data_IF_326993440791
#
_entry.id   IF_326993440791
#
_cell.length_a   1.000
_cell.length_b   1.000
_cell.length_c   1.000
_cell.angle_alpha   90.00
_cell.angle_beta   90.00
_cell.angle_gamma   90.00
#
_symmetry.space_group_name_H-M   'P 1'
#
loop_
_entity.id
_entity.type
_entity.pdbx_description
1 polymer ?
#
# COMPACT_ATOMS: atom_id res chain seq x y z
N UNK A 1 -5.92 -42.64 -2.47
CA UNK A 1 -5.94 -41.59 -2.75
C UNK A 1 -4.93 -41.78 -4.30
N UNK A 2 -5.09 -40.76 -4.61
CA UNK A 2 -5.01 -40.86 -5.97
C UNK A 2 -4.06 -39.33 -5.95
N UNK A 3 -2.62 -39.19 -5.89
CA UNK A 3 -2.13 -38.15 -6.12
C UNK A 3 -2.42 -37.70 -7.58
N UNK A 4 -3.06 -36.10 -7.54
CA UNK A 4 -3.07 -35.62 -8.45
C UNK A 4 -1.60 -34.58 -8.57
N UNK A 5 -0.92 -35.13 -9.50
CA UNK A 5 0.21 -34.71 -9.80
C UNK A 5 0.55 -33.52 -10.62
N UNK A 6 -0.16 -32.64 -10.68
CA UNK A 6 -0.13 -31.38 -10.86
C UNK A 6 1.18 -31.53 -12.35
N UNK A 7 1.14 -31.86 -13.23
CA UNK A 7 2.37 -32.00 -14.53
C UNK A 7 2.54 -30.21 -14.78
N UNK A 8 3.71 -29.91 -14.20
CA UNK A 8 3.68 -28.38 -14.57
C UNK A 8 4.61 -28.57 -15.91
N UNK A 9 3.66 -27.80 -17.10
CA UNK A 9 4.35 -27.95 -18.15
C UNK A 9 5.31 -26.24 -18.59
N UNK A 10 6.18 -26.84 -19.51
CA UNK A 10 6.86 -25.49 -19.62
C UNK A 10 6.27 -24.36 -20.41
N UNK A 11 5.30 -24.52 -21.13
CA UNK A 11 3.97 -23.56 -21.20
C UNK A 11 3.29 -23.01 -20.32
N UNK A 12 2.85 -23.91 -19.31
CA UNK A 12 1.91 -23.22 -17.98
C UNK A 12 3.02 -22.61 -17.14
N UNK A 13 4.32 -22.86 -16.93
CA UNK A 13 5.47 -22.04 -16.51
C UNK A 13 5.62 -20.62 -16.56
N UNK A 14 5.95 -20.68 -17.94
CA UNK A 14 6.17 -19.11 -19.00
C UNK A 14 5.12 -18.25 -18.48
N UNK A 15 4.04 -18.85 -19.23
CA UNK A 15 2.61 -18.10 -18.81
C UNK A 15 2.07 -17.74 -17.36
N UNK A 16 2.36 -18.29 -16.65
CA UNK A 16 2.27 -18.15 -15.11
C UNK A 16 3.51 -16.81 -14.68
N UNK A 17 4.84 -17.36 -15.11
CA UNK A 17 5.78 -16.58 -14.53
C UNK A 17 5.77 -15.35 -15.34
N UNK A 18 5.29 -15.25 -16.76
CA UNK A 18 5.06 -13.73 -17.76
C UNK A 18 4.49 -12.83 -17.12
N UNK A 19 2.45 -13.82 -16.93
CA UNK A 19 1.65 -12.85 -16.05
C UNK A 19 2.33 -12.48 -14.58
N UNK A 20 2.75 -12.57 -13.65
CA UNK A 20 3.30 -12.11 -12.68
C UNK A 20 4.12 -11.37 -12.61
N UNK A 21 5.09 -11.40 -13.92
CA UNK A 21 6.05 -10.51 -14.32
C UNK A 21 5.60 -8.86 -14.60
N UNK A 22 4.90 -9.26 -15.40
CA UNK A 22 4.04 -8.37 -16.11
C UNK A 22 2.92 -7.73 -15.02
N UNK A 23 2.39 -8.55 -13.91
CA UNK A 23 1.30 -7.86 -12.78
C UNK A 23 2.56 -6.54 -12.21
N UNK A 24 3.76 -7.64 -11.33
CA UNK A 24 4.75 -6.42 -10.66
C UNK A 24 5.10 -5.00 -11.85
N UNK A 25 5.09 -4.97 -12.91
CA UNK A 25 5.53 -3.68 -13.80
C UNK A 25 4.62 -2.67 -13.52
N UNK A 26 3.17 -2.99 -13.30
CA UNK A 26 2.27 -2.37 -13.60
C UNK A 26 1.56 -1.47 -12.02
N UNK A 27 2.22 -2.56 -10.55
CA UNK A 27 2.08 -2.14 -9.64
C UNK A 27 3.29 -0.68 -9.18
N UNK A 28 2.47 0.12 -8.78
CA UNK A 28 3.60 1.14 -8.34
C UNK A 28 4.20 0.57 -7.23
N UNK A 29 5.40 1.16 -6.79
CA UNK A 29 6.36 0.68 -5.45
C UNK A 29 6.24 0.78 -4.66
N UNK A 30 4.96 1.96 -4.11
CA UNK A 30 4.52 2.28 -2.78
C UNK A 30 3.51 1.40 -2.37
N UNK A 31 2.90 0.48 -3.16
CA UNK A 31 2.23 -1.07 -2.12
C UNK A 31 2.93 -1.86 -2.39
N UNK A 32 4.15 -2.32 -2.65
CA UNK A 32 4.81 -3.04 -2.51
C UNK A 32 5.59 -2.73 -1.73
N UNK A 33 5.66 -3.84 -0.61
CA UNK A 33 6.17 -4.11 0.63
C UNK A 33 7.68 -4.20 0.48
N UNK A 34 8.43 -3.98 1.15
CA UNK A 34 10.26 -4.06 0.70
C UNK A 34 10.96 -3.00 0.92
N UNK A 35 10.33 -1.94 0.01
CA UNK A 35 11.37 -1.06 -0.81
C UNK A 35 11.61 -0.13 0.03
N UNK A 36 11.83 -0.05 1.47
CA UNK A 36 11.91 1.23 2.30
C UNK A 36 10.49 2.05 2.38
N UNK A 37 9.43 1.79 1.74
CA UNK A 37 8.26 2.56 1.82
C UNK A 37 7.12 1.92 2.71
N UNK A 38 6.68 2.41 3.57
CA UNK A 38 5.10 1.83 4.16
C UNK A 38 4.15 1.31 3.31
N UNK A 39 3.64 -0.22 3.09
CA UNK A 39 2.44 -0.13 2.27
C UNK A 39 1.32 0.78 2.96
N UNK A 40 0.72 1.07 1.96
CA UNK A 40 -0.59 2.05 2.32
C UNK A 40 -1.49 1.45 3.51
N UNK A 41 -1.42 0.12 3.76
CA UNK A 41 -2.35 -0.51 4.62
C UNK A 41 -1.80 -0.12 6.19
N UNK A 42 -0.75 -0.25 6.19
CA UNK A 42 0.26 0.22 7.42
C UNK A 42 0.32 1.54 7.81
N UNK A 43 -0.41 2.72 7.19
CA UNK A 43 -0.40 3.90 7.57
C UNK A 43 -1.90 4.22 8.43
N UNK A 44 -1.77 5.38 9.41
CA UNK A 44 -3.13 5.67 10.57
C UNK A 44 -3.74 6.64 9.58
N UNK A 45 -5.07 6.44 9.77
CA UNK A 45 -6.15 7.37 9.42
C UNK A 45 -6.39 8.43 10.07
N UNK A 46 -5.59 9.24 9.75
CA UNK A 46 -6.10 10.76 11.24
C UNK A 46 -6.89 11.46 10.88
N UNK A 47 -7.77 12.00 11.60
CA UNK A 47 -8.91 13.22 11.62
C UNK A 47 -8.40 14.34 12.13
N UNK A 48 -8.21 15.54 11.71
CA UNK A 48 -7.72 16.91 12.94
C UNK A 48 -9.01 17.49 12.98
N UNK A 49 -9.48 17.61 14.49
CA UNK A 49 -10.56 18.71 14.81
C UNK A 49 -9.65 19.64 15.33
N UNK A 50 -9.78 21.05 15.17
CA UNK A 50 -9.21 22.31 15.34
C UNK A 50 -7.25 22.57 15.05
N UNK A 51 -7.88 23.14 14.02
CA UNK A 51 -6.70 23.14 12.71
C UNK A 51 -5.61 24.13 13.00
N UNK A 52 -5.73 24.88 14.15
CA UNK A 52 -5.06 25.93 14.32
C UNK A 52 -3.94 25.72 15.70
N UNK A 53 -3.32 26.83 15.69
CA UNK A 53 -2.12 25.99 17.01
C UNK A 53 -1.29 24.86 16.91
N UNK A 54 -1.73 24.07 17.86
CA UNK A 54 -1.06 22.68 18.32
C UNK A 54 -1.64 21.70 17.03
N UNK A 55 -2.75 21.90 16.23
CA UNK A 55 -3.43 21.33 15.89
C UNK A 55 -2.71 20.74 14.44
N UNK A 56 -2.35 22.42 14.17
CA UNK A 56 -1.08 22.52 12.72
C UNK A 56 -0.13 21.74 12.91
N UNK A 57 0.69 22.04 14.46
CA UNK A 57 1.63 21.70 14.35
C UNK A 57 2.23 19.86 14.31
N UNK A 58 0.99 19.17 14.80
CA UNK A 58 0.79 18.26 14.99
C UNK A 58 0.59 17.63 13.35
N UNK A 59 -0.60 18.02 13.15
CA UNK A 59 -0.13 17.59 11.03
C UNK A 59 0.71 17.76 10.38
N UNK A 60 1.54 18.95 10.49
CA UNK A 60 2.59 18.87 10.18
C UNK A 60 3.69 17.79 10.43
N UNK A 61 3.32 17.31 11.42
CA UNK A 61 4.43 16.48 11.98
C UNK A 61 3.95 15.27 11.23
N UNK A 62 2.66 15.05 10.91
CA UNK A 62 2.38 13.62 10.42
C UNK A 62 1.85 13.29 9.02
N UNK A 63 1.80 13.96 8.59
CA UNK A 63 0.97 14.29 6.98
C UNK A 63 2.00 13.93 5.77
N UNK A 64 3.35 13.59 6.11
CA UNK A 64 4.22 12.80 5.39
C UNK A 64 3.85 11.54 5.39
N UNK A 65 3.92 11.04 6.79
CA UNK A 65 3.56 9.72 7.02
C UNK A 65 3.10 9.06 6.90
N UNK A 66 1.62 9.43 7.49
CA UNK A 66 -0.50 9.16 7.76
C UNK A 66 -1.34 9.24 6.58
N UNK A 67 -2.15 9.07 6.58
CA UNK A 67 -3.46 9.22 5.91
C UNK A 67 -4.37 10.17 6.80
N UNK A 68 -4.09 11.40 6.21
CA UNK A 68 -5.18 12.69 6.55
C UNK A 68 -6.30 12.47 6.08
N UNK A 69 -7.30 11.60 6.62
CA UNK A 69 -8.54 11.54 6.27
C UNK A 69 -9.60 13.00 6.40
N UNK A 70 -9.98 13.32 7.48
CA UNK A 70 -10.44 14.91 7.44
C UNK A 70 -9.83 15.88 8.46
N UNK A 71 -10.22 17.30 8.03
CA UNK A 71 -9.84 18.26 8.82
C UNK A 71 -11.45 18.99 9.23
N UNK A 72 -11.55 19.53 10.45
CA UNK A 72 -12.28 20.45 11.07
C UNK A 72 -12.17 21.54 11.86
N UNK A 73 -12.96 22.56 11.34
CA UNK A 73 -12.42 23.99 12.25
C UNK A 73 -13.73 24.74 12.63
N UNK A 74 -13.61 25.80 13.61
CA UNK A 74 -14.76 26.89 13.94
C UNK A 74 -14.71 27.92 12.85
N UNK A 75 -13.47 27.84 12.53
CA UNK A 75 -12.88 29.28 11.73
C UNK A 75 -13.48 29.15 10.26
#
# INVERSE_FOLDING_TARGET
>A
MKENSKNITRRSFIERTGAVAAGLTILPGSVISGFGHRAPSDKLNIAVVGIGGMGNSNLRAVKGTENIVALCDVD
#
